data_IF_930513061906
#
_entry.id   IF_930513061906
#
_cell.length_a   1.000
_cell.length_b   1.000
_cell.length_c   1.000
_cell.angle_alpha   90.00
_cell.angle_beta   90.00
_cell.angle_gamma   90.00
#
_symmetry.space_group_name_H-M   'P 1'
#
loop_
_entity.id
_entity.type
_entity.pdbx_description
1 polymer ?
#
# COMPACT_ATOMS: atom_id res chain seq x y z
N UNK A 1 -2.14 0.26 4.01
CA UNK A 1 -0.41 0.85 2.98
C UNK A 1 0.29 1.57 3.79
N UNK A 2 1.66 1.22 4.04
CA UNK A 2 2.46 1.58 5.19
C UNK A 2 3.62 2.00 4.12
N UNK A 3 4.02 2.68 3.23
CA UNK A 3 5.06 2.73 2.59
C UNK A 3 5.68 3.80 3.58
N UNK A 4 6.76 3.75 3.64
CA UNK A 4 7.41 4.56 4.55
C UNK A 4 8.75 4.69 4.19
N UNK A 5 9.26 6.03 3.98
CA UNK A 5 10.42 6.32 3.94
C UNK A 5 11.47 7.67 5.13
N UNK A 6 12.28 7.53 4.98
CA UNK A 6 13.00 7.99 5.68
C UNK A 6 13.53 9.79 5.05
N UNK A 7 12.51 10.55 5.99
CA UNK A 7 12.93 11.91 5.74
C UNK A 7 14.69 11.99 6.14
N UNK A 8 15.04 13.24 5.71
CA UNK A 8 15.83 14.03 5.82
C UNK A 8 16.36 14.26 7.29
N UNK A 9 15.35 14.17 8.66
CA UNK A 9 15.71 14.24 9.94
C UNK A 9 15.37 12.70 9.96
N UNK A 10 15.76 11.65 9.59
CA UNK A 10 15.89 10.66 9.51
C UNK A 10 14.71 10.05 10.76
N UNK A 11 13.33 10.47 10.46
CA UNK A 11 12.06 10.22 10.81
C UNK A 11 11.56 9.27 9.77
N UNK A 12 10.62 8.00 9.58
CA UNK A 12 9.85 7.71 9.26
C UNK A 12 8.98 8.53 8.69
N UNK A 13 7.76 8.55 7.01
CA UNK A 13 6.85 9.47 7.00
C UNK A 13 5.87 8.78 5.98
N UNK A 14 5.04 8.53 6.54
CA UNK A 14 3.91 7.60 6.07
C UNK A 14 2.91 8.89 4.77
N UNK A 15 2.07 8.27 4.00
CA UNK A 15 1.26 8.91 2.97
C UNK A 15 -0.27 8.18 3.62
N UNK A 16 -1.39 9.04 4.36
CA UNK A 16 -2.49 8.85 4.62
C UNK A 16 -3.58 9.34 3.67
N UNK A 17 -4.17 8.22 2.86
CA UNK A 17 -4.91 8.51 2.24
C UNK A 17 -6.69 8.38 2.35
N UNK A 18 -6.93 8.23 3.51
CA UNK A 18 -8.40 8.23 4.32
C UNK A 18 -9.05 9.05 4.25
N UNK A 19 -8.80 10.80 4.61
CA UNK A 19 -9.33 12.04 4.20
C UNK A 19 -9.26 12.27 2.70
N UNK A 20 -8.16 12.76 2.52
CA UNK A 20 -7.98 13.05 0.96
C UNK A 20 -6.79 12.44 0.30
N UNK A 21 -7.00 11.44 -0.99
CA UNK A 21 -6.31 10.93 -1.62
C UNK A 21 -6.68 10.81 -2.88
N UNK A 22 -5.84 10.13 -4.24
CA UNK A 22 -6.58 10.22 -5.30
C UNK A 22 -7.05 8.91 -5.75
N UNK A 23 -6.62 8.20 -7.29
CA UNK A 23 -7.49 7.15 -7.80
C UNK A 23 -6.90 5.75 -6.88
N UNK A 24 -5.08 6.00 -6.70
CA UNK A 24 -4.49 5.17 -6.11
C UNK A 24 -5.32 4.18 -4.92
N UNK A 25 -6.10 5.23 -4.00
CA UNK A 25 -6.40 4.98 -2.68
C UNK A 25 -7.09 3.61 -2.99
N UNK A 26 -7.90 3.76 -3.89
CA UNK A 26 -9.22 2.49 -4.16
C UNK A 26 -8.08 1.58 -4.56
N UNK A 27 -6.85 0.84 -5.51
CA UNK A 27 -6.24 -0.08 -5.57
C UNK A 27 -6.47 -1.21 -4.81
N UNK A 28 -6.74 -2.25 -4.70
CA UNK A 28 -6.83 -3.41 -4.00
C UNK A 28 -5.56 -4.35 -4.06
N UNK A 29 -5.80 -5.43 -2.66
CA UNK A 29 -4.37 -6.00 -2.69
C UNK A 29 -4.68 -7.19 -3.22
N UNK A 30 -3.58 -7.59 -3.43
CA UNK A 30 -3.25 -9.04 -4.33
C UNK A 30 -2.48 -9.85 -3.20
N UNK A 31 -2.63 -11.05 -3.61
CA UNK A 31 -0.87 -11.93 -3.15
C UNK A 31 0.05 -11.96 -4.18
N UNK A 32 -0.90 -11.87 -5.39
CA UNK A 32 0.32 -11.87 -6.49
C UNK A 32 0.07 -10.50 -7.47
N UNK A 33 0.19 -9.68 -7.31
CA UNK A 33 -0.30 -7.87 -7.77
C UNK A 33 0.54 -7.82 -9.24
N UNK A 34 -0.12 -6.94 -9.68
CA UNK A 34 0.03 -6.39 -11.13
C UNK A 34 0.96 -4.80 -11.30
N UNK A 35 0.60 -4.52 -9.88
CA UNK A 35 1.50 -3.39 -9.87
C UNK A 35 2.47 -2.97 -8.52
N UNK A 36 3.41 -2.51 -8.18
CA UNK A 36 4.11 -1.52 -7.21
C UNK A 36 4.16 -0.81 -6.53
N UNK A 37 4.81 -0.07 -5.43
CA UNK A 37 5.01 1.31 -5.25
C UNK A 37 6.23 2.08 -5.92
N UNK A 38 6.79 2.82 -6.49
CA UNK A 38 7.28 3.42 -6.91
C UNK A 38 7.80 4.49 -6.24
N UNK A 39 8.88 4.66 -5.61
CA UNK A 39 9.39 5.83 -5.12
C UNK A 39 10.04 6.76 -5.94
N UNK A 40 9.57 8.26 -6.29
CA UNK A 40 9.84 9.23 -7.42
C UNK A 40 10.33 10.41 -6.27
N UNK A 41 12.31 10.38 -6.67
CA UNK A 41 12.51 11.84 -5.92
C UNK A 41 12.31 12.91 -6.57
N UNK A 42 12.17 14.11 -6.30
CA UNK A 42 12.18 15.60 -7.49
C UNK A 42 12.70 15.97 -5.87
N UNK A 43 13.56 16.54 -6.31
CA UNK A 43 14.67 17.28 -5.35
C UNK A 43 14.61 17.14 -3.65
N UNK A 44 13.61 17.59 -3.19
CA UNK A 44 12.99 17.77 -1.36
C UNK A 44 12.10 17.07 -1.58
N UNK A 45 11.49 16.37 -2.14
CA UNK A 45 10.18 15.78 -2.53
C UNK A 45 10.09 14.36 -2.95
N UNK A 46 9.84 13.92 -1.96
CA UNK A 46 9.59 11.97 -2.58
C UNK A 46 7.96 12.12 -2.76
N UNK A 47 7.60 11.64 -4.09
CA UNK A 47 6.23 11.48 -4.63
C UNK A 47 6.00 9.35 -4.43
N UNK A 48 4.78 9.28 -4.27
CA UNK A 48 5.36 7.32 -4.48
C UNK A 48 3.78 7.09 -4.95
N UNK A 49 4.03 6.77 -6.37
CA UNK A 49 3.97 5.99 -7.66
C UNK A 49 3.16 4.78 -7.60
N UNK A 50 2.49 4.38 -8.66
CA UNK A 50 2.01 3.15 -8.78
C UNK A 50 2.37 2.66 -10.34
N UNK A 51 3.38 1.96 -9.94
CA UNK A 51 4.37 1.28 -11.53
C UNK A 51 3.54 -0.36 -11.83
N UNK A 52 3.50 -0.39 -12.74
CA UNK A 52 3.18 -1.98 -13.34
C UNK A 52 4.50 -2.90 -13.10
N UNK A 53 4.25 -3.85 -12.48
CA UNK A 53 5.64 -4.87 -12.72
C UNK A 53 5.59 -6.02 -13.70
N UNK A 54 4.04 -6.00 -14.34
CA UNK A 54 3.87 -6.91 -15.41
C UNK A 54 3.31 -6.41 -16.52
N UNK A 55 2.89 -6.95 -17.41
CA UNK A 55 1.86 -6.12 -18.29
C UNK A 55 0.50 -7.53 -18.32
N UNK A 56 -0.25 -6.13 -18.39
CA UNK A 56 -2.14 -6.64 -18.37
C UNK A 56 -2.63 -6.16 -19.34
N UNK A 57 -3.91 -7.50 -19.39
CA UNK A 57 -5.11 -6.74 -20.98
C UNK A 57 -5.72 -5.65 -20.36
N UNK A 58 -6.02 -4.79 -20.97
CA UNK A 58 -7.15 -3.88 -21.26
C UNK A 58 -8.50 -4.91 -20.00
N UNK A 59 -8.61 -3.58 -19.31
CA UNK A 59 -10.17 -4.04 -18.19
C UNK A 59 -9.55 -5.18 -17.05
N UNK A 60 -7.87 -5.48 -16.90
CA UNK A 60 -7.84 -6.05 -16.30
C UNK A 60 -7.79 -5.20 -14.95
N UNK A 61 -8.01 -5.75 -13.52
CA UNK A 61 -8.21 -5.00 -12.14
C UNK A 61 -6.36 -4.85 -11.89
N UNK A 62 -6.42 -3.55 -11.70
CA UNK A 62 -5.17 -3.24 -11.25
C UNK A 62 -5.03 -3.64 -9.58
N UNK A 63 -3.84 -4.09 -8.92
CA UNK A 63 -3.75 -4.88 -7.87
C UNK A 63 -2.35 -4.66 -7.57
N UNK A 64 -2.25 -4.36 -5.82
CA UNK A 64 -1.04 -4.52 -5.12
C UNK A 64 -0.60 -4.98 -4.07
N UNK A 65 0.59 -5.39 -3.70
CA UNK A 65 0.89 -6.15 -2.21
C UNK A 65 1.35 -4.96 -0.88
N UNK A 66 0.10 -5.45 -0.48
CA UNK A 66 -0.18 -4.28 0.72
C UNK A 66 0.50 -4.63 2.26
N UNK A 67 2.17 -5.75 2.09
CA UNK A 67 2.85 -6.25 2.94
C UNK A 67 1.83 -7.31 3.58
N UNK A 68 2.57 -8.15 4.40
CA UNK A 68 2.74 -9.57 5.23
C UNK A 68 1.13 -9.19 6.24
N UNK A 69 1.49 -8.32 6.98
CA UNK A 69 0.19 -7.68 7.56
C UNK A 69 -0.50 -6.84 7.14
N UNK A 70 -1.46 -7.23 7.37
CA UNK A 70 -2.81 -6.08 6.66
C UNK A 70 -4.05 -6.29 8.07
N UNK A 71 -4.52 -5.08 8.08
CA UNK A 71 -5.69 -4.84 9.10
C UNK A 71 -7.09 -5.54 8.80
N UNK A 72 -7.04 -6.43 7.32
CA UNK A 72 -8.37 -7.27 6.86
C UNK A 72 -7.85 -8.23 6.83
N UNK A 73 -9.07 -9.23 6.89
CA UNK A 73 -8.54 -10.67 6.15
C UNK A 73 -8.58 -10.97 4.60
N UNK A 74 -7.52 -10.95 3.84
CA UNK A 74 -6.93 -11.40 2.31
C UNK A 74 -7.46 -12.03 1.86
N UNK A 75 -8.63 -11.86 0.94
CA UNK A 75 -9.51 -12.96 0.17
C UNK A 75 -8.87 -14.11 -0.32
N UNK A 76 -7.56 -14.13 -0.19
CA UNK A 76 -6.82 -15.16 -1.02
C UNK A 76 -6.59 -16.49 0.38
N UNK A 77 -7.35 -16.18 1.62
CA UNK A 77 -7.45 -16.76 3.02
C UNK A 77 -6.13 -17.62 3.17
N UNK A 78 -5.30 -17.39 2.63
CA UNK A 78 -3.84 -18.35 2.88
C UNK A 78 -2.40 -17.07 3.47
N UNK A 79 -2.45 -16.24 2.95
CA UNK A 79 -1.73 -15.12 3.19
C UNK A 79 -2.11 -14.33 4.79
N UNK A 80 -3.04 -14.38 5.39
CA UNK A 80 -3.11 -13.99 6.31
C UNK A 80 -2.85 -14.37 7.83
N UNK A 81 -1.78 -14.17 8.19
CA UNK A 81 -1.91 -14.81 9.60
C UNK A 81 -2.12 -14.73 10.82
N UNK A 82 -2.97 -13.44 10.79
CA UNK A 82 -3.57 -13.51 11.80
C UNK A 82 -3.48 -12.89 13.26
N UNK A 83 -2.61 -12.19 13.67
CA UNK A 83 -1.70 -11.17 14.62
C UNK A 83 -2.90 -10.07 14.65
N UNK A 84 -4.84 -10.50 15.48
CA UNK A 84 -5.13 -8.99 15.50
C UNK A 84 -4.52 -8.59 16.61
N UNK A 85 -4.08 -7.33 16.21
CA UNK A 85 -3.29 -6.60 17.29
C UNK A 85 -4.46 -5.39 17.85
N UNK A 86 -4.59 -5.65 19.15
CA UNK A 86 -5.67 -5.10 19.66
C UNK A 86 -6.05 -3.67 19.92
N UNK A 87 -5.58 -3.22 18.89
CA UNK A 87 -6.27 -1.74 18.88
C UNK A 87 -6.89 -0.47 18.61
N UNK A 88 -8.05 -1.30 18.82
CA UNK A 88 -9.86 -0.58 19.27
C UNK A 88 -10.00 -0.82 20.64
N UNK A 89 -9.10 0.20 21.22
CA UNK A 89 -9.12 0.56 22.36
C UNK A 89 -10.45 1.17 22.17
N UNK A 90 -11.63 0.47 22.22
CA UNK A 90 -13.13 1.22 22.69
C UNK A 90 -12.86 2.78 23.40
N UNK A 91 -13.16 3.77 22.88
CA UNK A 91 -13.56 4.82 23.38
C UNK A 91 -14.93 5.35 22.65
#
# INVERSE_FOLDING_TARGET
>A
MLYNTLSTKTKFVNVESVKAGAITSFISHACKPNADFVELHNRSKVNVLVGMIKNVKAGAQITMHYGNVTWFKCACYKCWDGSDDDRVSKD
#
